data_IF_672234331117
#
_entry.id   IF_672234331117
#
_cell.length_a   1.000
_cell.length_b   1.000
_cell.length_c   1.000
_cell.angle_alpha   90.00
_cell.angle_beta   90.00
_cell.angle_gamma   90.00
#
_symmetry.space_group_name_H-M   'P 1'
#
loop_
_entity.id
_entity.type
_entity.pdbx_description
1 polymer ?
#
# COMPACT_ATOMS: atom_id res chain seq x y z
N UNK A 1 -32.84 44.73 -23.39
CA UNK A 1 -31.76 46.00 -23.33
C UNK A 1 -31.38 46.59 -22.35
N UNK A 2 -29.81 46.17 -21.94
CA UNK A 2 -29.03 47.58 -21.59
C UNK A 2 -27.59 46.28 -21.55
N UNK A 3 -26.65 46.81 -22.14
CA UNK A 3 -25.34 46.95 -22.81
C UNK A 3 -24.61 47.21 -21.50
N UNK A 4 -23.45 46.90 -21.48
CA UNK A 4 -22.52 47.07 -20.58
C UNK A 4 -20.91 46.97 -21.07
N UNK A 5 -21.07 48.27 -21.35
CA UNK A 5 -19.18 48.64 -21.90
C UNK A 5 -17.99 48.58 -20.87
N UNK A 6 -17.77 47.32 -21.03
CA UNK A 6 -15.94 47.73 -20.45
C UNK A 6 -15.25 49.24 -21.03
N UNK A 7 -14.72 50.21 -20.17
CA UNK A 7 -13.70 50.73 -19.88
C UNK A 7 -12.54 50.36 -19.70
N UNK A 8 -11.62 50.39 -20.65
CA UNK A 8 -9.84 50.37 -20.75
C UNK A 8 -9.98 51.71 -20.07
N UNK A 9 -8.94 51.56 -18.92
CA UNK A 9 -8.33 52.85 -18.63
C UNK A 9 -6.81 52.62 -18.97
N UNK A 10 -6.02 53.71 -19.88
CA UNK A 10 -4.58 53.60 -19.90
C UNK A 10 -3.93 53.68 -18.81
N UNK A 11 -2.59 53.17 -19.35
CA UNK A 11 -1.60 53.21 -18.31
C UNK A 11 -0.68 54.28 -18.32
N UNK A 12 -0.42 55.01 -17.20
CA UNK A 12 0.95 56.19 -17.33
C UNK A 12 2.24 55.26 -16.52
N UNK A 13 3.27 55.66 -17.61
CA UNK A 13 4.51 55.14 -16.91
C UNK A 13 4.92 56.13 -15.95
N UNK A 14 5.75 55.21 -14.95
CA UNK A 14 7.02 55.74 -14.51
C UNK A 14 6.55 55.75 -12.72
N UNK A 15 7.14 54.43 -12.08
CA UNK A 15 8.05 54.20 -10.67
C UNK A 15 8.17 52.78 -10.26
N UNK A 16 8.73 52.08 -10.16
CA UNK A 16 8.99 50.92 -9.96
C UNK A 16 8.27 50.28 -8.62
N UNK A 17 7.06 49.41 -8.91
CA UNK A 17 6.20 48.70 -8.02
C UNK A 17 7.01 47.53 -7.73
N UNK A 18 7.90 47.98 -5.96
CA UNK A 18 7.80 46.71 -5.08
C UNK A 18 6.93 46.25 -4.66
N UNK A 19 6.75 45.13 -5.46
CA UNK A 19 5.64 43.68 -5.01
C UNK A 19 5.48 42.74 -3.17
N UNK A 20 4.75 44.61 -2.28
CA UNK A 20 4.77 43.53 -1.07
C UNK A 20 4.19 42.56 -1.24
N UNK A 21 4.75 40.84 -1.24
CA UNK A 21 4.01 39.80 -0.67
C UNK A 21 3.31 39.73 0.52
N UNK A 22 2.00 40.24 1.00
CA UNK A 22 1.55 39.87 2.34
C UNK A 22 1.67 38.57 2.24
N UNK A 23 2.28 37.94 2.94
CA UNK A 23 1.33 36.45 3.47
C UNK A 23 0.42 36.28 3.93
N UNK A 24 -0.91 36.07 3.54
CA UNK A 24 -1.83 35.72 4.37
C UNK A 24 -1.75 34.68 5.48
N UNK A 25 -1.86 34.80 6.50
CA UNK A 25 -1.49 33.31 7.57
C UNK A 25 -2.07 32.61 7.12
N UNK A 26 -1.68 30.80 7.58
CA UNK A 26 -2.02 29.94 6.92
C UNK A 26 -3.77 30.17 7.49
N UNK A 27 -4.64 29.66 7.11
CA UNK A 27 -5.75 29.11 7.61
C UNK A 27 -5.83 28.33 8.81
N UNK A 28 -6.70 28.26 9.84
CA UNK A 28 -7.05 27.93 11.22
C UNK A 28 -6.89 26.51 10.55
N UNK A 29 -5.74 25.49 11.23
CA UNK A 29 -5.76 23.98 10.60
C UNK A 29 -7.16 23.53 11.28
N UNK A 30 -7.81 22.82 10.47
CA UNK A 30 -9.20 22.19 10.75
C UNK A 30 -8.86 21.43 12.31
N UNK A 31 -9.86 22.06 13.25
CA UNK A 31 -10.00 21.44 14.67
C UNK A 31 -9.66 19.84 14.24
N UNK A 32 -8.90 19.47 15.56
CA UNK A 32 -8.90 17.84 15.35
C UNK A 32 -10.28 17.06 15.22
N UNK A 33 -10.35 15.92 14.19
CA UNK A 33 -11.59 15.68 14.69
C UNK A 33 -12.10 15.31 16.18
N UNK A 34 -13.18 15.19 16.74
CA UNK A 34 -13.60 14.88 18.09
C UNK A 34 -12.96 13.48 18.49
N UNK A 35 -12.47 13.08 19.66
CA UNK A 35 -11.78 11.86 19.80
C UNK A 35 -13.25 10.82 19.77
N UNK A 36 -13.48 10.50 19.02
CA UNK A 36 -14.24 9.90 18.64
C UNK A 36 -14.95 8.41 20.59
N UNK A 37 -15.06 8.92 21.70
CA UNK A 37 -14.92 7.81 22.74
C UNK A 37 -16.23 6.98 22.55
N UNK A 38 -16.68 6.71 21.34
CA UNK A 38 -17.25 5.34 21.24
C UNK A 38 -16.70 4.52 21.49
N UNK A 39 -15.20 4.06 20.90
CA UNK A 39 -14.39 3.16 20.85
C UNK A 39 -13.85 2.64 22.55
N UNK A 40 -14.18 3.00 22.96
CA UNK A 40 -13.84 2.16 24.26
C UNK A 40 -14.23 0.41 24.64
N UNK A 41 -13.99 -0.19 23.45
CA UNK A 41 -13.87 -1.76 23.94
C UNK A 41 -12.54 -1.89 23.17
N UNK A 42 -11.54 -1.36 23.55
CA UNK A 42 -10.32 -1.85 23.40
C UNK A 42 -9.55 -2.99 24.39
N UNK A 43 -10.77 -4.30 24.23
CA UNK A 43 -10.07 -5.55 24.86
C UNK A 43 -9.80 -6.84 24.32
N UNK A 44 -8.83 -7.12 23.69
CA UNK A 44 -7.79 -7.70 23.27
C UNK A 44 -7.68 -8.28 21.76
N UNK A 45 -6.87 -7.82 21.34
CA UNK A 45 -6.36 -8.26 20.13
C UNK A 45 -6.05 -9.82 20.38
N UNK A 46 -7.37 -10.76 20.60
CA UNK A 46 -7.72 -12.23 20.52
C UNK A 46 -6.46 -12.34 19.19
N UNK A 47 -5.13 -13.02 20.31
CA UNK A 47 -4.14 -14.30 19.16
C UNK A 47 -4.00 -14.13 17.74
N UNK A 48 -3.78 -13.30 17.65
CA UNK A 48 -2.87 -13.37 16.11
C UNK A 48 -3.67 -12.13 15.27
N UNK A 49 -2.50 -11.55 14.54
CA UNK A 49 -2.88 -11.32 13.11
C UNK A 49 -3.48 -11.85 12.17
N UNK A 50 -4.75 -11.49 11.44
CA UNK A 50 -4.89 -12.10 10.36
C UNK A 50 -4.48 -11.21 8.76
N UNK A 51 -3.81 -12.25 8.41
CA UNK A 51 -3.48 -11.84 6.63
C UNK A 51 -3.81 -12.56 5.90
N UNK A 52 -4.54 -11.85 4.45
CA UNK A 52 -4.79 -12.69 2.99
C UNK A 52 -4.28 -11.66 2.29
N UNK A 53 -4.03 -12.08 1.23
CA UNK A 53 -4.15 -11.24 0.16
C UNK A 53 -5.02 -12.00 -0.95
N UNK A 54 -5.82 -11.30 -2.19
CA UNK A 54 -6.81 -11.87 -2.60
C UNK A 54 -6.17 -11.68 -4.01
N UNK A 55 -4.97 -11.13 -4.28
CA UNK A 55 -3.95 -11.44 -5.59
C UNK A 55 -3.21 -9.66 -5.27
N UNK A 56 -2.04 -10.03 -5.93
CA UNK A 56 -0.88 -9.27 -6.06
C UNK A 56 -0.02 -9.25 -7.45
N UNK A 57 -0.61 -8.21 -8.18
CA UNK A 57 0.02 -7.84 -9.74
C UNK A 57 -0.73 -6.88 -10.18
N UNK A 58 -0.47 -6.59 -11.61
CA UNK A 58 -0.77 -6.02 -12.21
C UNK A 58 -2.04 -6.10 -12.92
N UNK A 59 -3.14 -7.20 -12.54
CA UNK A 59 -4.14 -7.40 -12.76
C UNK A 59 -5.25 -7.09 -11.70
N UNK A 60 -4.66 -7.09 -10.43
CA UNK A 60 -5.23 -6.56 -9.54
C UNK A 60 -4.54 -6.63 -7.94
N UNK A 61 -4.46 -5.77 -7.07
CA UNK A 61 -3.63 -5.98 -5.53
C UNK A 61 -4.35 -5.33 -4.90
N UNK A 62 -4.60 -6.18 -4.03
CA UNK A 62 -6.05 -5.86 -2.43
C UNK A 62 -5.48 -7.25 -1.47
N UNK A 63 -5.24 -6.83 -0.30
CA UNK A 63 -5.00 -7.96 0.76
C UNK A 63 -5.52 -7.05 2.10
N UNK A 64 -6.48 -7.81 3.14
CA UNK A 64 -6.69 -7.92 3.94
C UNK A 64 -6.30 -8.22 5.24
N UNK A 65 -5.82 -7.42 6.33
CA UNK A 65 -5.11 -7.27 7.17
C UNK A 65 -5.83 -6.47 8.91
N UNK A 66 -5.83 -7.56 9.80
CA UNK A 66 -6.83 -7.19 10.74
C UNK A 66 -7.36 -8.53 11.99
N UNK A 67 -8.22 -8.89 12.49
CA UNK A 67 -8.60 -9.95 13.48
C UNK A 67 -10.10 -9.82 12.26
N UNK A 68 -10.55 -11.47 12.33
CA UNK A 68 -11.72 -12.10 12.28
C UNK A 68 -12.96 -11.39 12.08
N UNK A 69 -12.89 -9.97 13.42
CA UNK A 69 -14.08 -9.15 13.83
C UNK A 69 -13.65 -7.58 13.06
N UNK A 70 -12.22 -7.58 13.21
CA UNK A 70 -11.97 -5.87 12.58
C UNK A 70 -10.76 -6.03 12.25
N UNK A 71 -10.95 -5.51 10.51
CA UNK A 71 -9.57 -4.85 9.72
C UNK A 71 -9.64 -4.23 8.83
N UNK A 72 -8.61 -4.44 7.62
CA UNK A 72 -8.80 -3.10 6.62
C UNK A 72 -8.42 -3.53 5.38
N UNK A 73 -8.97 -3.12 4.24
CA UNK A 73 -8.02 -3.91 2.89
C UNK A 73 -7.57 -2.83 2.66
N UNK A 74 -5.86 -3.28 2.09
CA UNK A 74 -4.49 -2.25 1.64
C UNK A 74 -5.17 -2.67 0.08
N UNK A 75 -5.63 -1.47 -0.34
CA UNK A 75 -5.93 -1.24 -1.77
C UNK A 75 -7.50 -2.28 -2.30
N UNK A 76 -7.52 -2.15 -3.27
CA UNK A 76 -9.00 -2.12 -4.14
C UNK A 76 -9.00 -2.92 -5.35
N UNK A 77 -8.00 -3.10 -5.83
CA UNK A 77 -7.36 -3.74 -7.45
C UNK A 77 -8.09 -5.12 -7.69
N UNK A 78 -8.94 -5.71 -6.88
CA UNK A 78 -9.11 -7.25 -6.64
C UNK A 78 -10.80 -7.50 -7.11
N UNK A 79 -11.43 -7.64 -7.94
CA UNK A 79 -12.97 -7.75 -7.87
C UNK A 79 -13.98 -8.19 -6.44
N UNK A 80 -14.24 -7.38 -5.46
CA UNK A 80 -14.84 -7.38 -4.89
C UNK A 80 -15.72 -8.61 -4.11
N UNK A 81 -16.37 -9.45 -5.07
CA UNK A 81 -17.22 -10.31 -5.01
C UNK A 81 -15.65 -11.67 -4.30
N UNK A 82 -14.82 -11.83 -5.34
CA UNK A 82 -13.91 -12.96 -5.39
C UNK A 82 -13.46 -12.31 -3.48
N UNK A 83 -13.46 -10.94 -3.48
CA UNK A 83 -12.43 -10.57 -2.04
C UNK A 83 -13.62 -10.99 -1.02
N UNK A 84 -14.67 -10.78 -0.73
CA UNK A 84 -15.49 -11.07 0.08
C UNK A 84 -16.14 -12.01 0.33
N UNK A 85 -16.16 -13.13 -1.13
CA UNK A 85 -16.50 -14.51 -0.67
C UNK A 85 -15.61 -15.85 0.08
N UNK A 86 -14.05 -14.94 -0.18
CA UNK A 86 -12.93 -15.39 0.25
C UNK A 86 -12.78 -15.34 1.74
N UNK A 87 -13.36 -13.66 2.48
CA UNK A 87 -13.17 -13.20 3.55
C UNK A 87 -14.07 -14.40 4.56
N UNK A 88 -15.40 -14.62 4.03
CA UNK A 88 -16.34 -15.48 4.74
C UNK A 88 -15.91 -16.72 4.72
N UNK A 89 -15.09 -17.46 3.53
CA UNK A 89 -14.93 -18.74 3.51
C UNK A 89 -14.01 -19.15 5.17
N UNK A 90 -13.40 -17.66 5.04
CA UNK A 90 -11.99 -17.82 6.47
C UNK A 90 -12.63 -17.28 7.89
N UNK A 91 -14.31 -16.95 7.48
CA UNK A 91 -15.07 -16.54 9.02
C UNK A 91 -15.06 -15.26 9.54
N UNK A 92 -14.63 -14.69 7.78
CA UNK A 92 -14.46 -12.58 8.10
C UNK A 92 -16.08 -12.50 7.61
N UNK A 93 -16.84 -11.41 8.57
CA UNK A 93 -18.06 -11.08 7.95
C UNK A 93 -17.24 -9.52 7.00
N UNK A 94 -18.66 -9.71 6.41
CA UNK A 94 -18.66 -8.49 5.74
C UNK A 94 -18.15 -6.55 6.38
N UNK A 95 -18.10 -7.11 8.01
CA UNK A 95 -18.85 -6.05 8.80
C UNK A 95 -17.58 -5.68 9.32
N UNK A 96 -16.75 -6.73 9.25
CA UNK A 96 -15.12 -6.61 9.54
C UNK A 96 -14.43 -5.99 8.66
N UNK A 97 -14.56 -5.34 7.70
CA UNK A 97 -13.88 -4.22 7.09
C UNK A 97 -14.53 -2.96 7.05
N UNK A 98 -13.44 -2.31 8.16
CA UNK A 98 -13.88 -1.01 8.72
C UNK A 98 -13.40 -0.24 7.24
N UNK A 99 -12.16 -0.29 6.62
CA UNK A 99 -11.84 0.77 5.50
C UNK A 99 -11.15 0.13 4.58
N UNK A 100 -10.86 0.64 3.71
CA UNK A 100 -9.79 0.75 2.84
C UNK A 100 -8.64 1.63 2.61
N UNK A 101 -7.50 1.30 3.12
CA UNK A 101 -6.36 2.23 2.90
C UNK A 101 -5.73 1.89 1.33
N UNK A 102 -5.56 3.22 0.65
CA UNK A 102 -4.97 2.70 -1.01
C UNK A 102 -3.61 3.58 -0.83
N UNK A 103 -2.64 2.73 -1.36
CA UNK A 103 -1.56 2.85 -1.62
C UNK A 103 -1.21 3.65 -2.48
N UNK A 104 -1.89 4.24 -3.72
CA UNK A 104 -1.42 4.97 -4.96
C UNK A 104 -2.59 4.39 -6.27
N UNK A 105 -2.47 5.26 -6.65
CA UNK A 105 -3.92 5.81 -7.65
C UNK A 105 -3.64 5.10 -8.69
N UNK A 106 -3.03 3.64 -9.05
CA UNK A 106 -3.25 3.09 -10.49
C UNK A 106 -4.54 2.09 -9.84
N UNK A 107 -4.49 1.54 -11.82
CA UNK A 107 -6.23 1.19 -11.79
C UNK A 107 -6.18 -0.11 -10.72
N UNK A 108 -4.84 -0.96 -11.27
CA UNK A 108 -4.93 -2.21 -10.55
C UNK A 108 -5.05 -2.42 -8.87
N UNK A 109 -4.80 -0.83 -8.31
CA UNK A 109 -5.02 -0.66 -6.39
C UNK A 109 -6.09 -0.04 -6.78
N UNK A 110 -6.81 0.41 -7.49
CA UNK A 110 -7.67 1.48 -6.67
C UNK A 110 -9.48 0.86 -7.61
N UNK A 111 -9.16 -0.07 -8.86
CA UNK A 111 -10.41 -0.30 -9.41
C UNK A 111 -11.77 -0.13 -8.82
N UNK A 112 -11.74 -0.93 -7.53
CA UNK A 112 -13.04 -1.38 -7.30
C UNK A 112 -13.57 -0.63 -5.86
N UNK A 113 -12.68 0.59 -5.36
CA UNK A 113 -12.71 1.00 -4.14
C UNK A 113 -14.15 1.87 -4.04
N UNK A 114 -14.56 2.47 -5.24
CA UNK A 114 -15.88 3.05 -4.90
C UNK A 114 -16.98 1.78 -4.40
N UNK A 115 -17.07 0.87 -5.61
CA UNK A 115 -17.78 -0.47 -5.38
C UNK A 115 -18.14 -1.32 -4.16
N UNK A 116 -16.82 -1.00 -3.38
CA UNK A 116 -16.56 -1.83 -1.92
C UNK A 116 -17.49 -1.30 -1.17
N UNK A 117 -17.02 0.32 -1.32
CA UNK A 117 -18.05 1.06 0.07
C UNK A 117 -19.47 1.55 0.00
N UNK A 118 -20.05 1.51 -1.28
CA UNK A 118 -20.76 1.66 -1.98
C UNK A 118 -21.55 -0.35 -2.04
N UNK A 119 -21.31 -0.65 -2.38
CA UNK A 119 -22.07 -1.96 -2.54
C UNK A 119 -22.13 -3.13 -1.54
N UNK A 120 -20.63 -2.97 -0.83
CA UNK A 120 -20.56 -4.32 0.19
C UNK A 120 -20.37 -4.24 1.76
N UNK A 121 -19.97 -2.88 1.89
CA UNK A 121 -20.27 -1.72 3.00
C UNK A 121 -20.12 -0.36 3.48
N UNK A 122 -20.91 -0.31 3.65
CA UNK A 122 -21.47 1.17 3.24
C UNK A 122 -21.07 2.08 4.44
N UNK A 123 -20.64 1.17 5.91
CA UNK A 123 -20.04 2.13 6.98
C UNK A 123 -18.41 1.81 6.73
N UNK A 124 -17.22 1.18 5.52
CA UNK A 124 -16.27 1.24 5.65
C UNK A 124 -15.59 2.34 5.53
N UNK A 125 -14.55 3.11 5.52
CA UNK A 125 -14.46 4.37 4.80
C UNK A 125 -12.94 4.42 3.92
N UNK A 126 -12.53 5.23 3.24
CA UNK A 126 -11.45 5.53 2.27
C UNK A 126 -10.22 6.34 2.68
N UNK A 127 -9.48 5.65 3.20
CA UNK A 127 -7.85 6.17 4.22
C UNK A 127 -7.45 6.51 2.68
N UNK A 128 -7.33 7.80 2.16
CA UNK A 128 -6.01 7.88 1.81
C UNK A 128 -5.49 9.64 1.54
N UNK A 129 -4.84 10.37 1.00
CA UNK A 129 -4.43 11.54 1.06
C UNK A 129 -5.01 12.51 0.18
N UNK A 130 -5.49 13.72 0.06
CA UNK A 130 -6.02 14.17 -0.79
C UNK A 130 -5.64 14.46 -2.62
N UNK A 131 -4.38 14.05 -2.07
CA UNK A 131 -3.58 13.96 -3.71
C UNK A 131 -4.02 13.10 -4.54
N UNK A 132 -3.42 11.76 -3.73
CA UNK A 132 -4.36 10.24 -3.90
C UNK A 132 -5.69 10.46 -4.47
N UNK A 133 -6.72 10.60 -4.04
CA UNK A 133 -8.15 11.16 -4.32
C UNK A 133 -8.44 11.69 -5.42
N UNK A 134 -7.90 12.49 -5.51
CA UNK A 134 -7.95 13.70 -6.64
C UNK A 134 -7.15 13.04 -8.29
N UNK A 135 -6.06 12.43 -7.71
CA UNK A 135 -5.29 11.63 -9.12
C UNK A 135 -6.19 10.56 -9.45
N UNK A 136 -6.70 10.05 -8.91
CA UNK A 136 -7.49 9.15 -8.99
C UNK A 136 -8.70 9.32 -9.37
N UNK A 137 -9.27 9.80 -9.78
CA UNK A 137 -10.15 10.86 -10.01
C UNK A 137 -10.48 11.39 -11.00
N UNK A 138 -9.38 11.90 -11.41
CA UNK A 138 -8.04 12.23 -12.57
C UNK A 138 -8.29 11.28 -13.85
N UNK A 139 -7.60 9.93 -13.27
CA UNK A 139 -7.40 9.08 -14.41
C UNK A 139 -8.29 8.12 -14.79
N UNK A 140 -9.16 8.11 -13.75
CA UNK A 140 -9.62 6.40 -14.02
C UNK A 140 -11.51 6.92 -13.78
N UNK A 141 -11.91 6.31 -14.60
CA UNK A 141 -13.79 6.67 -14.49
C UNK A 141 -14.22 6.02 -13.20
N UNK A 142 -13.89 6.41 -11.87
CA UNK A 142 -14.34 6.15 -10.72
C UNK A 142 -15.29 7.46 -10.80
N UNK A 143 -16.32 7.26 -9.54
CA UNK A 143 -17.26 8.30 -8.99
C UNK A 143 -16.92 8.75 -8.28
N UNK A 144 -17.45 10.19 -8.26
CA UNK A 144 -16.56 11.17 -7.27
C UNK A 144 -17.05 11.38 -6.10
N UNK A 145 -18.78 10.30 -5.71
CA UNK A 145 -19.21 9.90 -4.82
C UNK A 145 -18.01 9.31 -3.72
N UNK A 146 -17.03 8.81 -4.42
CA UNK A 146 -15.94 8.06 -2.91
C UNK A 146 -15.35 9.03 -2.68
N UNK A 147 -16.01 10.42 -2.94
CA UNK A 147 -15.14 11.55 -1.52
C UNK A 147 -16.15 11.29 -0.37
N UNK A 148 -17.27 11.10 -0.39
CA UNK A 148 -18.26 10.99 0.80
C UNK A 148 -17.92 9.72 1.96
N UNK A 149 -16.95 8.98 1.61
CA UNK A 149 -16.34 8.01 2.00
C UNK A 149 -14.95 8.35 2.83
N UNK A 150 -14.05 9.43 1.92
CA UNK A 150 -12.84 9.52 1.71
C UNK A 150 -12.49 9.90 3.54
N UNK A 151 -11.25 9.48 4.32
CA UNK A 151 -11.24 9.98 5.42
C UNK A 151 -9.61 10.46 5.59
N UNK A 152 -9.43 11.51 4.95
CA UNK A 152 -7.71 11.92 4.96
C UNK A 152 -6.95 11.88 5.53
N UNK A 153 -5.76 11.33 5.19
CA UNK A 153 -4.30 10.77 5.84
C UNK A 153 -3.77 11.82 5.37
N UNK A 154 -2.36 11.63 6.08
CA UNK A 154 -1.42 12.65 6.10
C UNK A 154 -0.32 11.39 5.99
N UNK A 155 0.91 11.71 4.92
CA UNK A 155 2.19 11.15 5.15
C UNK A 155 2.69 11.45 6.21
N UNK A 156 3.58 10.72 6.79
CA UNK A 156 4.37 10.43 8.41
C UNK A 156 3.42 10.71 9.63
N UNK A 157 2.27 10.93 9.41
CA UNK A 157 1.10 11.46 10.30
C UNK A 157 0.60 10.12 10.80
N UNK A 158 0.54 9.38 12.32
CA UNK A 158 -0.14 8.24 12.53
C UNK A 158 -1.70 8.43 12.60
N UNK A 159 -2.33 7.46 12.30
CA UNK A 159 -3.47 7.35 12.71
C UNK A 159 -3.94 6.02 13.30
N UNK A 160 -4.96 6.01 13.53
CA UNK A 160 -5.53 5.01 14.63
C UNK A 160 -6.85 4.07 13.87
N UNK A 161 -6.81 2.70 13.58
CA UNK A 161 -7.83 1.81 12.70
C UNK A 161 -7.92 0.44 13.27
N UNK A 162 -8.26 -0.09 13.64
CA UNK A 162 -9.03 -1.65 14.06
C UNK A 162 -7.79 -1.86 14.88
N UNK A 163 -8.05 -0.98 15.78
CA UNK A 163 -6.60 -1.28 17.24
C UNK A 163 -5.43 -1.17 16.33
N UNK A 164 -4.96 -1.08 15.23
CA UNK A 164 -3.54 -0.78 14.77
C UNK A 164 -3.53 0.70 14.67
N UNK A 165 -2.43 1.15 14.54
CA UNK A 165 -1.84 2.60 14.26
C UNK A 165 -1.17 2.27 12.52
N UNK A 166 -1.77 3.24 12.32
CA UNK A 166 -1.15 3.53 10.37
C UNK A 166 -0.09 4.44 10.11
N UNK A 167 0.92 4.47 9.94
CA UNK A 167 1.93 5.63 9.38
C UNK A 167 1.79 5.52 7.84
N UNK A 168 2.11 6.53 6.67
CA UNK A 168 1.67 6.63 5.12
C UNK A 168 3.43 6.94 5.39
N UNK A 169 4.39 6.09 4.32
CA UNK A 169 5.16 6.68 4.31
C UNK A 169 5.67 6.78 2.54
N UNK A 170 6.39 7.96 2.37
CA UNK A 170 6.51 7.73 0.46
C UNK A 170 7.47 6.50 -0.07
N UNK A 171 6.70 6.29 -0.89
CA UNK A 171 7.55 5.26 -2.32
C UNK A 171 7.94 6.11 -3.03
N UNK A 172 8.81 5.37 -3.84
CA UNK A 172 9.43 6.16 -5.63
C UNK A 172 8.86 4.86 -6.75
N UNK A 173 7.62 5.47 -6.95
CA UNK A 173 6.84 5.18 -7.63
C UNK A 173 6.15 5.72 -8.90
N UNK A 174 5.50 5.58 -10.31
CA UNK A 174 4.91 6.86 -11.09
C UNK A 174 3.23 7.21 -11.11
N UNK A 175 2.75 6.57 -9.58
CA UNK A 175 1.54 7.09 -9.35
C UNK A 175 1.58 8.90 -9.22
N UNK A 176 0.19 9.27 -8.90
CA UNK A 176 0.12 10.64 -8.64
C UNK A 176 0.58 11.02 -7.21
N UNK A 177 0.44 10.21 -5.80
CA UNK A 177 0.92 10.06 -4.66
C UNK A 177 1.27 8.95 -4.25
N UNK A 178 2.38 8.25 -4.03
CA UNK A 178 2.75 6.68 -3.50
C UNK A 178 3.04 6.51 -2.22
N UNK A 179 2.38 5.59 -1.63
CA UNK A 179 2.46 5.28 -0.07
C UNK A 179 2.85 3.92 0.44
N UNK A 180 3.59 3.78 1.21
CA UNK A 180 3.79 2.36 1.81
C UNK A 180 3.49 2.50 3.21
N UNK A 181 2.89 1.38 4.11
CA UNK A 181 2.32 1.67 5.01
C UNK A 181 3.27 0.89 6.10
N UNK A 182 3.32 1.64 7.37
CA UNK A 182 3.82 0.83 8.54
C UNK A 182 2.89 0.81 9.54
N UNK A 183 2.36 -0.58 10.23
CA UNK A 183 1.38 -0.94 10.61
C UNK A 183 1.34 -1.54 12.06
N UNK A 184 1.40 -0.51 12.85
CA UNK A 184 1.83 -1.03 14.43
C UNK A 184 0.66 -1.79 14.75
N UNK A 185 0.79 -2.66 15.55
CA UNK A 185 -0.04 -3.48 16.53
C UNK A 185 0.80 -4.20 17.95
N UNK A 186 0.46 -3.78 19.06
CA UNK A 186 1.00 -3.78 20.11
C UNK A 186 2.77 -3.75 19.80
N UNK A 187 3.66 -4.84 20.36
CA UNK A 187 4.95 -4.95 19.73
C UNK A 187 5.32 -5.19 18.60
N UNK A 188 4.65 -5.72 17.74
CA UNK A 188 4.74 -6.11 16.42
C UNK A 188 4.49 -4.81 15.42
N UNK A 189 5.16 -5.09 13.96
CA UNK A 189 4.88 -3.70 12.99
C UNK A 189 4.93 -4.69 11.50
N UNK A 190 3.92 -4.77 10.74
CA UNK A 190 3.39 -4.93 9.56
C UNK A 190 3.93 -4.01 8.85
N UNK A 191 4.67 -3.93 7.53
CA UNK A 191 5.38 -2.96 6.80
C UNK A 191 4.37 -3.38 5.15
N UNK A 192 3.90 -2.57 4.70
CA UNK A 192 3.56 -2.64 3.24
C UNK A 192 4.02 -1.71 2.18
N UNK A 193 5.20 -2.55 1.81
CA UNK A 193 5.74 -1.65 0.56
C UNK A 193 5.96 -2.06 -0.68
N UNK A 194 4.90 -2.12 -1.49
CA UNK A 194 4.38 -2.12 -2.83
C UNK A 194 4.86 -1.30 -3.86
N UNK A 195 5.02 -1.62 -4.83
CA UNK A 195 5.39 -0.75 -5.88
C UNK A 195 5.97 0.52 -5.95
N UNK A 196 7.27 0.02 -5.91
CA UNK A 196 8.53 1.12 -5.69
C UNK A 196 9.73 0.60 -6.38
N UNK A 197 10.12 1.76 -7.52
CA UNK A 197 11.55 1.46 -8.69
C UNK A 197 12.60 1.13 -7.68
N UNK A 198 13.22 1.83 -6.32
CA UNK A 198 13.53 1.69 -5.69
C UNK A 198 13.55 1.83 -4.26
N UNK A 199 14.13 1.31 -2.97
CA UNK A 199 14.49 1.51 -2.16
C UNK A 199 14.35 3.09 -1.45
N UNK A 200 14.02 3.89 -1.11
CA UNK A 200 14.37 5.36 -0.57
C UNK A 200 14.75 4.97 0.92
N UNK A 201 15.50 6.42 1.47
CA UNK A 201 16.41 6.03 2.45
C UNK A 201 14.94 6.33 3.93
N UNK A 202 13.72 7.15 3.27
CA UNK A 202 12.42 6.86 3.91
C UNK A 202 12.00 5.70 3.63
N UNK A 203 11.97 4.99 3.06
CA UNK A 203 10.73 3.56 2.82
C UNK A 203 12.04 3.06 3.64
N UNK A 204 13.45 2.62 3.49
CA UNK A 204 14.36 1.53 4.26
C UNK A 204 14.18 1.88 5.73
N UNK A 205 14.01 3.29 6.41
CA UNK A 205 13.76 3.80 7.92
C UNK A 205 12.65 2.81 8.45
N UNK A 206 11.15 2.77 7.70
CA UNK A 206 10.49 1.69 8.09
C UNK A 206 10.13 0.80 7.86
N UNK A 207 11.21 -0.03 7.02
CA UNK A 207 11.02 -1.12 6.34
C UNK A 207 11.76 -2.33 7.40
N UNK A 208 12.92 -1.39 7.63
CA UNK A 208 14.00 -2.53 8.48
C UNK A 208 13.14 -2.65 9.75
N UNK A 209 12.81 -1.66 10.15
CA UNK A 209 11.99 -2.37 11.47
C UNK A 209 10.81 -3.26 11.61
N UNK A 210 10.62 -3.68 10.44
CA UNK A 210 9.23 -4.77 10.09
C UNK A 210 9.37 -6.51 11.21
N UNK A 211 8.25 -6.73 11.60
CA UNK A 211 8.52 -7.84 12.28
C UNK A 211 7.60 -8.65 10.61
N UNK A 212 6.82 -8.11 10.26
CA UNK A 212 6.12 -8.88 8.95
C UNK A 212 6.27 -7.82 7.68
N UNK A 213 6.94 -8.21 6.78
CA UNK A 213 6.83 -7.35 5.74
C UNK A 213 7.11 -8.04 4.33
N UNK A 214 5.38 -7.09 3.81
CA UNK A 214 4.87 -7.21 2.70
C UNK A 214 5.90 -6.34 1.42
N UNK A 215 7.11 -7.04 0.77
CA UNK A 215 8.35 -5.97 -0.08
C UNK A 215 7.88 -6.45 -1.58
N UNK A 216 7.26 -5.30 -2.23
CA UNK A 216 7.37 -5.73 -4.26
C UNK A 216 9.18 -6.58 -4.80
N UNK A 217 8.65 -7.56 -5.27
CA UNK A 217 9.55 -8.52 -5.72
C UNK A 217 9.27 -8.86 -7.33
N UNK A 218 9.56 -7.23 -8.31
CA UNK A 218 8.61 -7.50 -9.49
C UNK A 218 8.98 -8.07 -10.49
N UNK A 219 9.99 -7.89 -10.88
CA UNK A 219 10.70 -8.80 -11.90
C UNK A 219 12.50 -9.12 -11.58
N UNK A 220 12.89 -10.67 -12.49
CA UNK A 220 13.88 -10.96 -12.53
C UNK A 220 14.72 -10.10 -13.69
N UNK A 221 15.77 -9.51 -13.23
CA UNK A 221 17.19 -8.77 -14.68
C UNK A 221 17.21 -9.87 -15.72
N UNK A 222 17.22 -10.86 -15.94
CA UNK A 222 17.41 -12.13 -16.94
C UNK A 222 16.34 -11.87 -17.65
N UNK A 223 14.85 -12.12 -17.27
CA UNK A 223 13.94 -12.12 -17.56
C UNK A 223 13.39 -10.86 -18.71
N UNK A 224 13.62 -9.92 -17.59
CA UNK A 224 13.16 -8.51 -18.33
C UNK A 224 14.05 -8.41 -19.51
N UNK A 225 15.67 -8.25 -18.86
CA UNK A 225 16.34 -8.39 -20.60
C UNK A 225 16.15 -9.16 -21.84
N UNK A 226 15.99 -10.75 -21.41
CA UNK A 226 15.60 -11.18 -22.93
C UNK A 226 14.14 -11.08 -23.26
N UNK A 227 13.20 -10.78 -21.94
CA UNK A 227 11.67 -10.36 -22.36
C UNK A 227 11.08 -9.74 -23.68
N UNK A 228 9.56 -10.27 -23.88
CA UNK A 228 9.25 -9.47 -24.99
C UNK A 228 8.90 -8.12 -24.75
N UNK A 229 9.11 -7.42 -24.06
CA UNK A 229 8.84 -6.24 -24.10
C UNK A 229 9.61 -5.35 -24.80
N UNK A 230 8.96 -4.17 -25.28
CA UNK A 230 9.74 -3.20 -26.00
C UNK A 230 10.77 -2.74 -24.96
N UNK A 231 11.73 -2.14 -25.83
CA UNK A 231 12.73 -1.40 -25.08
C UNK A 231 12.09 -0.44 -23.92
N UNK A 232 11.50 0.70 -24.60
CA UNK A 232 11.46 2.00 -23.60
C UNK A 232 10.09 1.33 -22.53
N UNK A 233 9.17 0.17 -22.37
CA UNK A 233 8.57 -0.40 -21.22
C UNK A 233 10.01 -0.62 -19.86
N UNK A 234 10.73 -1.95 -20.55
CA UNK A 234 11.80 -2.32 -19.61
C UNK A 234 12.64 -0.96 -19.52
N UNK A 235 13.06 0.08 -19.96
CA UNK A 235 13.17 1.08 -19.14
C UNK A 235 12.57 1.47 -18.42
N UNK A 236 11.35 1.77 -18.58
CA UNK A 236 10.63 2.23 -17.44
C UNK A 236 10.41 1.53 -16.05
N UNK A 237 10.00 0.07 -16.58
CA UNK A 237 10.43 -0.60 -15.44
C UNK A 237 11.22 -0.87 -14.55
N UNK A 238 12.88 -0.59 -15.06
CA UNK A 238 14.41 -0.29 -14.36
C UNK A 238 14.29 0.58 -13.78
N UNK A 239 13.62 1.92 -14.52
CA UNK A 239 13.03 3.44 -13.55
C UNK A 239 13.12 3.55 -11.94
N UNK A 240 13.62 4.27 -11.26
CA UNK A 240 13.83 4.81 -9.88
C UNK A 240 12.11 4.62 -9.37
N UNK A 241 11.47 5.26 -10.66
CA UNK A 241 9.90 5.20 -10.54
C UNK A 241 9.55 3.85 -10.92
N UNK A 242 9.98 3.09 -11.20
CA UNK A 242 9.31 1.75 -11.87
C UNK A 242 9.16 0.34 -10.70
N UNK A 243 9.40 -0.48 -10.68
CA UNK A 243 9.50 -1.49 -9.60
C UNK A 243 11.01 -2.05 -9.70
N UNK A 244 10.91 -2.74 -8.50
CA UNK A 244 12.11 -3.32 -8.33
C UNK A 244 12.29 -4.75 -7.93
N UNK A 245 13.79 -5.38 -8.28
CA UNK A 245 13.73 -6.40 -8.23
C UNK A 245 14.02 -7.16 -7.88
N UNK A 246 14.29 -8.69 -8.17
CA UNK A 246 14.27 -9.82 -7.30
C UNK A 246 15.13 -9.83 -6.30
N UNK A 247 16.74 -9.50 -7.03
CA UNK A 247 17.67 -8.92 -6.35
C UNK A 247 18.03 -8.02 -5.40
N UNK A 248 17.31 -6.58 -5.78
CA UNK A 248 17.49 -5.23 -4.76
C UNK A 248 16.60 -5.91 -3.77
N UNK A 249 15.47 -6.73 -3.76
CA UNK A 249 14.45 -7.04 -2.59
C UNK A 249 15.48 -7.63 -1.45
N UNK A 250 15.85 -8.89 -2.13
CA UNK A 250 16.79 -9.67 -1.57
C UNK A 250 18.02 -9.32 -0.51
N UNK A 251 18.56 -8.25 -1.50
CA UNK A 251 19.58 -7.80 -0.52
C UNK A 251 18.85 -6.72 0.55
N UNK A 252 17.85 -5.77 0.13
CA UNK A 252 17.09 -5.18 1.42
C UNK A 252 17.04 -6.46 2.71
N UNK A 253 16.27 -7.45 2.28
CA UNK A 253 16.42 -8.30 3.36
C UNK A 253 17.55 -8.75 4.09
N UNK A 254 18.38 -9.10 3.51
CA UNK A 254 19.82 -9.20 3.78
C UNK A 254 20.67 -8.63 4.67
N UNK A 255 20.37 -7.54 4.11
CA UNK A 255 21.04 -6.37 4.94
C UNK A 255 20.26 -5.88 5.96
N UNK A 256 19.36 -5.76 6.49
CA UNK A 256 18.63 -5.30 7.61
C UNK A 256 17.56 -6.30 8.26
N UNK A 257 18.36 -7.59 8.00
CA UNK A 257 17.63 -8.72 9.04
C UNK A 257 17.57 -8.44 10.40
N UNK A 258 16.78 -8.38 11.55
CA UNK A 258 17.07 -8.55 12.53
C UNK A 258 16.22 -10.05 13.16
N UNK A 259 16.19 -10.38 14.23
CA UNK A 259 15.34 -11.70 14.92
C UNK A 259 14.37 -10.87 15.36
N UNK A 260 13.61 -10.16 14.83
CA UNK A 260 12.19 -9.56 14.91
C UNK A 260 11.58 -9.95 13.93
N UNK A 261 12.36 -10.19 12.57
CA UNK A 261 11.69 -10.22 11.29
C UNK A 261 11.24 -11.81 11.01
N UNK A 262 10.25 -12.21 11.01
CA UNK A 262 9.88 -13.30 10.86
C UNK A 262 9.14 -13.85 9.53
N UNK A 263 8.69 -12.67 8.70
CA UNK A 263 7.72 -13.24 7.65
C UNK A 263 7.92 -12.15 6.62
N UNK A 264 8.12 -12.98 5.39
CA UNK A 264 8.63 -12.17 4.24
C UNK A 264 7.54 -12.45 3.08
N UNK A 265 6.55 -11.37 2.59
CA UNK A 265 5.66 -11.72 1.78
C UNK A 265 6.57 -10.62 0.37
N UNK A 266 6.70 -11.96 -1.23
CA UNK A 266 7.06 -10.99 -2.05
C UNK A 266 5.43 -10.93 -2.86
N UNK A 267 5.71 -9.54 -2.86
CA UNK A 267 4.47 -8.81 -3.71
C UNK A 267 4.56 -8.56 -5.48
N UNK A 268 3.25 -8.20 -5.68
CA UNK A 268 3.55 -7.60 -7.05
C UNK A 268 4.52 -8.12 -8.04
N UNK A 269 4.39 -9.67 -8.16
CA UNK A 269 5.41 -9.92 -9.04
C UNK A 269 5.06 -10.20 -10.59
N UNK A 270 6.13 -9.90 -11.64
CA UNK A 270 5.13 -9.88 -13.30
C UNK A 270 5.22 -11.15 -13.84
N UNK A 271 3.76 -11.06 -14.68
CA UNK A 271 3.50 -11.93 -15.39
C UNK A 271 4.61 -12.53 -16.14
N UNK A 272 4.87 -11.51 -16.79
CA UNK A 272 6.14 -11.82 -18.06
C UNK A 272 7.53 -11.99 -17.63
N UNK A 273 7.92 -10.93 -16.77
CA UNK A 273 9.40 -11.00 -16.18
C UNK A 273 9.54 -11.77 -14.93
N UNK A 274 8.80 -12.32 -14.61
CA UNK A 274 9.28 -13.28 -12.80
C UNK A 274 8.75 -14.34 -13.14
N UNK A 275 8.65 -15.07 -11.81
CA UNK A 275 8.11 -16.25 -11.94
C UNK A 275 7.91 -16.51 -10.06
N UNK A 276 7.17 -16.69 -9.41
CA UNK A 276 7.45 -17.22 -7.30
C UNK A 276 8.69 -17.68 -7.65
N UNK A 277 9.35 -19.06 -8.40
CA UNK A 277 10.18 -19.17 -7.96
C UNK A 277 11.75 -18.79 -7.78
N UNK A 278 12.09 -17.83 -8.95
CA UNK A 278 13.20 -17.04 -9.05
C UNK A 278 12.70 -16.05 -7.99
N UNK A 279 11.88 -15.26 -8.12
CA UNK A 279 11.69 -14.24 -6.57
C UNK A 279 12.16 -15.82 -5.15
N UNK A 280 11.59 -16.65 -4.88
CA UNK A 280 11.32 -17.02 -3.78
C UNK A 280 13.38 -17.51 -3.62
N UNK A 281 13.42 -18.19 -5.06
CA UNK A 281 15.38 -18.34 -5.11
C UNK A 281 16.19 -17.18 -4.43
N UNK A 282 15.60 -16.18 -5.04
CA UNK A 282 16.52 -14.99 -5.01
C UNK A 282 16.56 -14.44 -3.40
N UNK A 283 14.96 -14.67 -2.93
CA UNK A 283 15.51 -13.84 -1.48
C UNK A 283 15.60 -15.05 -0.54
N UNK A 284 15.61 -16.25 -0.41
CA UNK A 284 16.17 -17.72 -0.06
C UNK A 284 17.64 -17.06 -0.18
N UNK A 285 18.18 -17.51 -1.12
CA UNK A 285 20.00 -17.79 -1.00
C UNK A 285 20.92 -16.01 -0.77
N UNK A 286 19.66 -14.75 -0.32
CA UNK A 286 20.23 -13.70 0.06
C UNK A 286 20.26 -14.24 1.29
N UNK A 287 19.19 -14.66 2.19
CA UNK A 287 18.88 -14.92 3.78
C UNK A 287 19.84 -16.10 4.33
N UNK A 288 19.78 -17.20 3.42
CA UNK A 288 20.91 -18.44 4.13
C UNK A 288 22.03 -18.44 3.88
N UNK A 289 22.78 -17.25 2.60
CA UNK A 289 24.33 -16.80 2.98
C UNK A 289 24.47 -15.47 4.48
N UNK A 290 23.73 -15.28 5.36
CA UNK A 290 23.93 -15.09 6.45
C UNK A 290 23.87 -16.11 7.71
N UNK A 291 23.99 -17.63 7.22
CA UNK A 291 23.56 -18.91 7.67
C UNK A 291 22.15 -19.02 8.45
N UNK A 292 20.98 -17.83 7.82
CA UNK A 292 19.85 -17.82 8.82
C UNK A 292 19.28 -19.43 7.59
N UNK A 293 17.53 -19.55 8.16
CA UNK A 293 16.98 -20.73 7.81
C UNK A 293 15.81 -20.13 7.43
N UNK A 294 15.29 -20.57 6.17
CA UNK A 294 14.12 -20.03 5.27
C UNK A 294 12.92 -21.12 5.78
N UNK A 295 11.94 -20.77 5.89
CA UNK A 295 10.51 -21.49 5.77
C UNK A 295 10.09 -21.34 4.96
N UNK A 296 8.92 -22.55 4.52
CA UNK A 296 8.28 -22.23 3.05
C UNK A 296 6.88 -21.50 3.45
N UNK A 297 6.57 -20.90 4.93
CA UNK A 297 5.09 -20.57 5.41
C UNK A 297 4.19 -21.30 5.11
N UNK A 298 4.47 -23.24 5.28
CA UNK A 298 4.03 -24.15 4.85
C UNK A 298 3.54 -23.90 7.05
N UNK A 299 2.27 -25.11 7.06
CA UNK A 299 2.15 -25.34 8.72
C UNK A 299 2.98 -26.90 9.25
N UNK A 300 3.78 -27.12 8.18
CA UNK A 300 4.62 -28.38 8.35
C UNK A 300 5.71 -28.40 9.70
N UNK A 301 5.51 -29.16 10.74
CA UNK A 301 6.30 -29.44 11.88
C UNK A 301 8.18 -29.11 11.78
N UNK A 302 8.48 -29.47 10.47
CA UNK A 302 9.72 -28.89 10.48
C UNK A 302 10.25 -27.32 9.57
N UNK A 303 9.02 -26.91 9.29
CA UNK A 303 9.10 -25.13 9.15
C UNK A 303 8.73 -24.16 9.86
N UNK A 304 8.20 -24.84 11.02
CA UNK A 304 8.20 -24.44 12.52
C UNK A 304 9.48 -23.54 13.16
N UNK A 305 9.28 -22.69 13.23
CA UNK A 305 10.73 -22.28 14.02
C UNK A 305 12.00 -21.77 13.25
N UNK A 306 11.96 -22.21 11.86
CA UNK A 306 12.67 -21.33 11.34
C UNK A 306 13.10 -19.83 11.23
N UNK A 307 13.89 -18.92 11.36
CA UNK A 307 14.18 -17.65 11.46
C UNK A 307 13.58 -17.05 10.62
N UNK A 308 13.61 -17.30 9.69
CA UNK A 308 11.92 -16.32 8.36
C UNK A 308 10.88 -17.09 7.80
N UNK A 309 9.61 -16.90 7.84
CA UNK A 309 8.66 -17.48 6.35
C UNK A 309 8.84 -16.97 5.49
N UNK A 310 8.89 -17.39 4.33
CA UNK A 310 8.99 -17.19 3.40
C UNK A 310 7.93 -17.59 2.03
N UNK A 311 6.98 -16.06 1.72
CA UNK A 311 6.05 -16.99 0.87
C UNK A 311 5.93 -15.57 -0.38
N UNK A 312 5.75 -15.98 -1.24
CA UNK A 312 5.08 -15.23 -3.29
C UNK A 312 3.56 -15.25 -2.90
N UNK A 313 3.45 -13.77 -2.88
CA UNK A 313 1.64 -13.70 -2.77
C UNK A 313 1.18 -14.37 -4.28
N UNK A 314 0.41 -14.70 -4.45
CA UNK A 314 -0.02 -15.51 -5.50
C UNK A 314 -1.11 -14.11 -6.81
N UNK A 315 -0.86 -14.10 -7.49
CA UNK A 315 -1.17 -12.38 -8.77
C UNK A 315 -2.81 -12.38 -8.99
N UNK A 316 -3.09 -14.43 -9.24
CA UNK A 316 -4.90 -14.35 -9.79
C UNK A 316 -5.79 -14.90 -8.82
N UNK A 317 -5.00 -15.27 -7.30
CA UNK A 317 -6.19 -16.19 -6.60
C UNK A 317 -5.62 -15.63 -4.86
N UNK A 318 -6.17 -16.08 -4.17
CA UNK A 318 -6.07 -15.76 -2.38
C UNK A 318 -5.13 -16.97 -2.35
N UNK A 319 -4.03 -15.93 -1.30
CA UNK A 319 -3.10 -16.89 -0.27
C UNK A 319 -4.23 -17.45 0.51
N UNK A 320 -3.22 -18.24 1.15
CA UNK A 320 -3.71 -18.79 2.31
C UNK A 320 -4.02 -17.83 3.48
N UNK A 321 -5.06 -18.21 4.40
CA UNK A 321 -5.43 -17.53 5.60
C UNK A 321 -3.93 -17.55 6.63
N UNK A 322 -3.14 -16.35 6.67
CA UNK A 322 -2.47 -16.35 7.75
C UNK A 322 -2.54 -16.05 9.11
N UNK A 323 -2.61 -16.35 10.21
CA UNK A 323 -2.10 -15.68 11.76
C UNK A 323 -0.86 -15.40 11.86
N UNK A 324 -0.33 -14.42 12.22
CA UNK A 324 0.57 -14.20 12.27
C UNK A 324 1.09 -14.35 13.76
#
# INVERSE_FOLDING_TARGET
>A
MNKNTTKYHRFNEGTPNTINFEWDEPAEQPAKPASDESLRHDDELGSGLAFISFGSGSSGNCAYIGTPQNGVLIDAGVDPQNVFDELRRNGIGRDAVKGVVLTHDHQDHVRYVYKIVRDYNKQARVYCTMRLMNGMLRRHNISRRVKDYQVPIWVETPFKLCGMEFTAFETSHDGTDNMGFSIQMGQQTFVVATDMGIITPRAEHYMQNAHYLMIESNYDRTMLDTGRYPEFLKARVRSNTGHLDNSLAAQFVREHYHPGLKWVFLCHLSNDNNTPALALAAMRDAIESRGLTVGDASNAPDQRGRDIQLYALPRYEASPFFIL
#
